data_IF_740302511637
#
_entry.id   IF_740302511637
#
_cell.length_a   1.000
_cell.length_b   1.000
_cell.length_c   1.000
_cell.angle_alpha   90.00
_cell.angle_beta   90.00
_cell.angle_gamma   90.00
#
_symmetry.space_group_name_H-M   'P 1'
#
loop_
_entity.id
_entity.type
_entity.pdbx_description
1 polymer ?
#
# COMPACT_ATOMS: atom_id res chain seq x y z
N UNK A 1 25.87 7.05 4.08
CA UNK A 1 24.53 6.18 5.31
C UNK A 1 24.25 5.32 4.49
N UNK A 2 23.41 5.48 3.27
CA UNK A 2 23.06 4.28 2.52
C UNK A 2 23.76 3.16 2.68
N UNK A 3 25.16 2.99 2.15
CA UNK A 3 25.89 1.75 2.35
C UNK A 3 25.86 1.43 3.50
N UNK A 4 25.86 2.00 5.01
CA UNK A 4 26.32 1.33 6.02
C UNK A 4 25.14 0.59 6.27
N UNK A 5 23.95 1.56 6.40
CA UNK A 5 22.48 0.72 6.36
C UNK A 5 22.48 -1.17 5.30
N UNK A 6 22.95 -0.85 4.46
CA UNK A 6 22.72 -2.35 3.99
C UNK A 6 23.50 -3.22 4.26
N UNK A 7 24.85 -2.55 4.44
CA UNK A 7 26.07 -3.67 5.36
C UNK A 7 25.98 -4.04 6.64
N UNK A 8 24.65 -3.49 7.58
CA UNK A 8 24.13 -3.86 8.51
C UNK A 8 22.94 -4.68 8.06
N UNK A 9 22.12 -4.87 7.40
CA UNK A 9 21.16 -5.42 7.03
C UNK A 9 21.79 -6.64 6.40
N UNK A 10 22.80 -6.79 5.72
CA UNK A 10 23.44 -8.10 5.38
C UNK A 10 23.80 -8.57 6.48
N UNK A 11 25.06 -7.82 7.30
CA UNK A 11 25.46 -8.46 8.24
C UNK A 11 24.20 -9.11 9.33
N UNK A 12 23.02 -8.88 10.00
CA UNK A 12 21.95 -9.47 10.31
C UNK A 12 21.93 -10.51 9.75
N UNK A 13 21.32 -10.59 8.15
CA UNK A 13 21.12 -11.85 7.40
C UNK A 13 22.33 -12.98 7.74
N UNK A 14 23.50 -12.44 7.46
CA UNK A 14 24.61 -13.48 7.86
C UNK A 14 24.62 -14.17 8.87
N UNK A 15 24.47 -13.37 9.83
CA UNK A 15 24.11 -14.37 11.34
C UNK A 15 22.77 -14.65 11.65
N UNK A 16 21.84 -14.85 10.72
CA UNK A 16 21.06 -16.07 10.73
C UNK A 16 20.17 -15.36 11.08
N UNK A 17 19.83 -14.27 12.27
CA UNK A 17 18.99 -13.98 12.47
C UNK A 17 17.42 -13.48 12.32
N UNK A 18 17.48 -13.44 11.07
CA UNK A 18 15.84 -13.18 10.25
C UNK A 18 15.35 -14.50 10.17
N UNK A 19 16.39 -15.60 10.07
CA UNK A 19 16.34 -17.36 9.68
C UNK A 19 15.64 -17.57 11.36
N UNK A 20 16.33 -17.31 12.71
CA UNK A 20 15.87 -17.53 13.73
C UNK A 20 14.81 -16.77 14.00
N UNK A 21 14.53 -15.51 13.86
CA UNK A 21 13.04 -14.79 14.01
C UNK A 21 11.87 -15.31 13.15
N UNK A 22 11.56 -15.73 12.19
CA UNK A 22 11.19 -16.19 11.06
C UNK A 22 10.48 -17.69 12.01
N UNK A 23 11.42 -18.63 12.60
CA UNK A 23 11.05 -19.72 13.12
C UNK A 23 10.31 -19.72 14.34
N UNK A 24 10.76 -17.99 15.21
CA UNK A 24 10.03 -18.22 16.36
C UNK A 24 8.46 -17.73 15.72
N UNK A 25 8.53 -16.73 14.92
CA UNK A 25 7.47 -16.06 14.39
C UNK A 25 6.23 -17.17 13.69
N UNK A 26 6.81 -18.13 13.42
CA UNK A 26 6.25 -19.46 12.52
C UNK A 26 4.15 -19.30 12.60
N UNK A 27 4.08 -19.04 13.68
CA UNK A 27 2.59 -19.36 14.11
C UNK A 27 1.80 -17.68 13.45
N UNK A 28 2.56 -16.79 13.39
CA UNK A 28 2.25 -15.91 13.33
C UNK A 28 2.12 -15.80 11.47
N UNK A 29 1.20 -14.78 10.49
CA UNK A 29 1.09 -14.98 8.97
C UNK A 29 1.78 -13.40 8.32
N UNK A 30 1.93 -13.34 7.72
CA UNK A 30 3.04 -11.99 6.85
C UNK A 30 2.02 -11.80 5.82
N UNK A 31 1.24 -10.28 5.76
CA UNK A 31 0.97 -9.67 4.51
C UNK A 31 1.77 -8.45 4.00
N UNK A 32 2.07 -8.60 3.19
CA UNK A 32 2.49 -7.84 2.22
C UNK A 32 1.73 -6.93 1.67
N UNK A 33 2.14 -5.50 1.20
CA UNK A 33 1.64 -4.52 0.58
C UNK A 33 3.24 -4.22 -0.61
N UNK A 34 2.70 -3.67 -1.32
CA UNK A 34 2.98 -2.90 -2.72
C UNK A 34 1.63 -2.16 -3.43
N UNK A 35 2.67 -1.42 -4.35
CA UNK A 35 1.20 -0.25 -5.25
C UNK A 35 1.31 -0.76 -6.35
N UNK A 36 2.78 -0.45 -6.81
CA UNK A 36 3.16 -0.54 -8.43
C UNK A 36 4.55 -1.46 -8.35
N UNK A 37 4.50 -1.94 -9.67
CA UNK A 37 5.81 -2.46 -9.97
C UNK A 37 6.21 -1.80 -11.75
N UNK A 38 7.36 -1.28 -11.99
CA UNK A 38 8.30 -0.92 -12.93
C UNK A 38 8.97 -1.36 -13.37
N UNK A 39 9.63 -1.14 -14.52
CA UNK A 39 10.52 -1.43 -15.37
C UNK A 39 11.27 -0.38 -16.27
N UNK A 40 13.00 0.24 -16.07
CA UNK A 40 13.60 0.96 -17.13
C UNK A 40 13.38 2.31 -16.16
N UNK A 41 13.81 3.24 -16.98
CA UNK A 41 13.74 4.67 -15.93
C UNK A 41 12.40 5.56 -15.71
N UNK A 42 12.52 5.88 -14.26
CA UNK A 42 11.34 6.65 -13.55
C UNK A 42 11.58 8.00 -13.81
N UNK A 43 11.12 8.84 -13.41
CA UNK A 43 11.19 10.73 -13.08
C UNK A 43 11.10 9.85 -11.59
N UNK A 44 12.17 10.61 -11.13
CA UNK A 44 12.65 10.62 -9.77
C UNK A 44 11.05 11.27 -8.99
N UNK A 45 10.63 12.61 -9.05
CA UNK A 45 9.38 12.93 -8.44
C UNK A 45 8.77 12.08 -8.71
N UNK A 46 7.78 11.59 -9.54
CA UNK A 46 6.88 10.26 -9.68
C UNK A 46 7.00 9.36 -8.86
N UNK A 47 8.55 8.61 -8.10
CA UNK A 47 8.32 8.12 -7.78
C UNK A 47 9.61 8.44 -6.30
N UNK A 48 9.47 9.35 -5.60
CA UNK A 48 10.22 10.09 -4.67
C UNK A 48 10.09 9.71 -3.05
N UNK A 49 9.11 8.75 -3.16
CA UNK A 49 8.92 7.89 -1.87
C UNK A 49 8.99 6.49 -1.71
N UNK A 50 9.38 6.08 -3.01
CA UNK A 50 9.60 4.81 -3.95
C UNK A 50 8.41 3.68 -3.77
N UNK A 51 6.80 4.64 -4.12
CA UNK A 51 5.66 3.66 -4.20
C UNK A 51 6.04 2.92 -4.87
N UNK A 52 6.52 3.19 -6.05
CA UNK A 52 6.77 1.82 -7.02
C UNK A 52 7.91 0.99 -7.45
N UNK A 53 7.80 -0.17 -7.22
CA UNK A 53 8.98 -0.85 -6.78
C UNK A 53 9.89 -1.67 -7.97
N UNK A 54 10.87 -1.55 -8.28
CA UNK A 54 11.89 -2.22 -9.35
C UNK A 54 11.32 -3.40 -10.07
N UNK A 55 11.19 -4.01 -11.33
CA UNK A 55 10.53 -4.94 -11.39
C UNK A 55 11.58 -6.33 -10.89
N UNK A 56 13.08 -5.67 -11.15
CA UNK A 56 14.11 -6.85 -11.00
C UNK A 56 14.12 -7.05 -9.09
N UNK A 57 13.97 -5.99 -8.39
CA UNK A 57 13.48 -5.94 -6.84
C UNK A 57 12.09 -6.76 -6.67
N UNK A 58 11.17 -6.46 -6.46
CA UNK A 58 9.60 -7.32 -6.70
C UNK A 58 10.37 -8.97 -6.59
N UNK A 59 10.89 -9.27 -8.21
CA UNK A 59 11.25 -10.59 -8.38
C UNK A 59 11.86 -11.17 -7.25
N UNK A 60 13.30 -10.68 -6.81
CA UNK A 60 14.16 -10.97 -6.02
C UNK A 60 13.28 -11.46 -4.82
N UNK A 61 12.31 -10.58 -4.61
CA UNK A 61 11.67 -10.44 -3.07
C UNK A 61 10.46 -11.71 -3.14
N UNK A 62 10.13 -11.72 -4.27
CA UNK A 62 8.99 -13.20 -4.58
C UNK A 62 9.65 -14.20 -4.56
N UNK A 63 10.97 -14.66 -5.19
CA UNK A 63 11.73 -15.93 -5.37
C UNK A 63 12.08 -15.86 -3.90
N UNK A 64 12.29 -15.27 -2.64
CA UNK A 64 12.72 -15.50 -1.45
C UNK A 64 11.46 -15.77 -1.01
N UNK A 65 10.35 -14.95 -0.94
CA UNK A 65 9.00 -15.27 -0.48
C UNK A 65 8.67 -16.78 -0.86
N UNK A 66 8.42 -17.78 -2.04
CA UNK A 66 8.60 -18.92 -2.59
C UNK A 66 9.54 -19.95 -1.76
N UNK A 67 10.60 -19.39 -1.39
CA UNK A 67 11.42 -20.14 -0.71
C UNK A 67 11.61 -20.04 0.89
N UNK A 68 11.12 -18.78 1.82
CA UNK A 68 10.82 -18.97 2.78
C UNK A 68 9.54 -19.32 3.28
N UNK A 69 8.55 -18.81 2.50
CA UNK A 69 7.09 -19.00 3.19
C UNK A 69 6.04 -20.11 2.21
N UNK A 70 4.97 -20.27 2.47
CA UNK A 70 3.78 -21.02 2.22
C UNK A 70 2.96 -19.67 2.24
N UNK A 71 2.96 -19.26 0.57
CA UNK A 71 2.67 -17.76 -0.10
C UNK A 71 0.80 -18.49 -0.41
N UNK A 72 -0.11 -17.75 -0.39
CA UNK A 72 -1.68 -17.80 0.08
C UNK A 72 -3.01 -17.13 -0.62
N UNK A 73 -3.54 -17.54 -1.42
CA UNK A 73 -4.63 -16.37 -1.35
C UNK A 73 -4.93 -15.77 0.37
N UNK A 74 -5.23 -14.24 0.05
CA UNK A 74 -5.48 -13.46 1.12
C UNK A 74 -7.31 -14.10 1.97
N UNK A 75 -7.81 -14.63 0.86
CA UNK A 75 -8.86 -14.64 1.84
C UNK A 75 -9.08 -16.43 2.29
N UNK A 76 -7.95 -17.07 2.06
CA UNK A 76 -7.61 -18.92 2.57
C UNK A 76 -6.93 -18.29 3.93
N UNK A 77 -5.81 -16.82 4.12
CA UNK A 77 -4.94 -17.15 4.77
C UNK A 77 -5.49 -17.45 6.41
N UNK A 78 -6.87 -16.45 6.94
CA UNK A 78 -6.90 -16.80 8.11
C UNK A 78 -7.50 -18.15 8.48
N UNK A 79 -8.02 -18.78 7.84
CA UNK A 79 -8.16 -19.57 7.94
C UNK A 79 -7.53 -21.32 8.06
N UNK A 80 -6.61 -21.15 7.04
CA UNK A 80 -5.06 -21.80 7.19
C UNK A 80 -4.26 -21.58 8.53
N UNK A 81 -4.20 -20.73 8.98
CA UNK A 81 -3.73 -20.09 10.22
C UNK A 81 -4.49 -20.74 11.42
N UNK A 82 -6.02 -20.39 10.85
CA UNK A 82 -6.44 -21.02 12.18
C UNK A 82 -6.29 -22.86 12.53
N UNK A 83 -6.04 -23.35 11.46
CA UNK A 83 -5.85 -24.99 10.64
C UNK A 83 -4.33 -25.49 11.48
N UNK A 84 -3.20 -24.47 11.98
CA UNK A 84 -2.13 -24.73 12.75
C UNK A 84 -1.02 -25.92 11.90
N UNK A 85 -2.02 -26.42 10.65
CA UNK A 85 -0.87 -27.44 10.09
C UNK A 85 0.04 -27.30 8.89
N UNK A 86 1.08 -26.21 9.14
CA UNK A 86 1.91 -25.89 7.96
C UNK A 86 3.74 -25.79 8.38
N UNK A 87 4.36 -26.20 7.33
CA UNK A 87 5.45 -26.22 7.76
C UNK A 87 6.39 -25.09 7.49
N UNK A 88 5.39 -23.86 7.13
CA UNK A 88 6.51 -22.33 6.27
C UNK A 88 5.55 -21.83 7.29
N UNK A 89 5.62 -20.72 7.61
CA UNK A 89 4.85 -19.57 8.14
C UNK A 89 4.31 -19.17 6.59
N UNK A 90 3.25 -19.08 7.00
CA UNK A 90 2.03 -18.34 5.95
C UNK A 90 2.28 -16.85 5.57
N UNK A 91 2.27 -16.53 4.21
CA UNK A 91 2.36 -14.90 3.92
C UNK A 91 0.90 -14.82 3.07
N UNK A 92 0.51 -13.73 2.45
CA UNK A 92 0.34 -13.30 1.35
C UNK A 92 0.52 -12.09 1.30
N UNK A 93 0.41 -11.95 -0.27
CA UNK A 93 0.87 -10.56 -1.07
C UNK A 93 -0.22 -9.79 -1.52
N UNK A 94 -0.36 -8.92 -1.75
CA UNK A 94 -1.03 -7.84 -1.55
C UNK A 94 -0.63 -6.37 -2.36
N UNK A 95 -1.35 -5.89 -3.12
CA UNK A 95 -0.71 -5.02 -4.12
C UNK A 95 -2.37 -3.79 -4.21
N UNK A 96 -1.78 -2.50 -3.81
CA UNK A 96 -2.95 -2.15 -3.69
C UNK A 96 -2.72 -0.50 -5.09
N UNK A 97 -4.09 -0.13 -4.93
CA UNK A 97 -4.56 1.14 -6.00
C UNK A 97 -4.97 0.24 -7.47
N UNK A 98 -4.21 -0.86 -8.05
CA UNK A 98 -4.20 -0.64 -9.47
C UNK A 98 -3.32 0.20 -10.26
N UNK A 99 -2.34 0.02 -10.10
CA UNK A 99 -1.57 0.85 -11.45
C UNK A 99 -1.17 0.05 -12.53
N UNK A 100 -1.23 0.02 -13.46
CA UNK A 100 -0.58 -0.55 -15.25
C UNK A 100 0.55 -1.64 -14.80
N UNK A 101 1.34 -1.11 -14.06
CA UNK A 101 2.94 -1.79 -13.51
C UNK A 101 3.06 -2.98 -12.85
N UNK A 102 1.43 -3.18 -12.41
CA UNK A 102 1.13 -4.40 -11.75
C UNK A 102 1.02 -5.25 -12.66
N UNK A 103 -0.06 -5.00 -14.04
CA UNK A 103 -0.44 -5.75 -14.90
C UNK A 103 1.19 -6.58 -16.00
N UNK A 104 1.46 -5.34 -16.19
CA UNK A 104 2.58 -5.28 -17.47
C UNK A 104 3.71 -5.82 -16.56
N UNK A 105 4.28 -6.12 -15.31
CA UNK A 105 5.74 -6.59 -14.51
C UNK A 105 5.10 -7.41 -13.28
N UNK A 106 4.34 -7.07 -12.65
CA UNK A 106 3.83 -8.01 -11.54
C UNK A 106 3.84 -9.52 -11.46
N UNK A 107 2.23 -9.05 -12.44
CA UNK A 107 1.55 -10.58 -13.00
C UNK A 107 2.46 -11.12 -13.76
N UNK A 108 3.05 -11.47 -14.71
CA UNK A 108 4.00 -12.51 -15.17
C UNK A 108 4.53 -12.84 -14.17
N UNK A 109 5.54 -12.39 -13.39
CA UNK A 109 6.50 -12.68 -12.23
C UNK A 109 5.64 -13.31 -11.50
N UNK A 110 4.44 -12.94 -11.13
CA UNK A 110 3.46 -13.54 -10.16
C UNK A 110 2.89 -15.16 -10.90
N UNK A 111 3.00 -15.04 -11.82
CA UNK A 111 2.41 -16.05 -12.80
C UNK A 111 3.47 -17.22 -13.31
N UNK A 112 4.77 -16.86 -13.61
CA UNK A 112 5.88 -17.71 -13.67
C UNK A 112 6.10 -18.12 -12.14
N UNK A 113 5.64 -17.55 -11.37
CA UNK A 113 6.52 -18.33 -9.64
C UNK A 113 5.38 -19.16 -9.29
N UNK A 114 3.73 -19.08 -9.92
CA UNK A 114 3.33 -19.83 -9.57
C UNK A 114 2.77 -19.01 -8.00
N UNK A 115 2.68 -18.07 -8.01
CA UNK A 115 2.46 -17.28 -6.71
C UNK A 115 0.81 -16.25 -6.86
N UNK A 116 0.17 -16.72 -5.31
CA UNK A 116 -1.05 -15.94 -5.91
C UNK A 116 -0.46 -14.62 -5.20
N UNK A 117 -1.87 -13.46 -5.83
CA UNK A 117 -1.50 -12.46 -4.93
C UNK A 117 -3.09 -11.51 -5.09
N UNK A 118 -3.34 -10.49 -4.39
CA UNK A 118 -4.65 -10.02 -3.89
C UNK A 118 -4.65 -8.32 -4.08
N UNK A 119 -5.12 -8.15 -5.61
CA UNK A 119 -4.95 -6.59 -6.47
C UNK A 119 -6.09 -5.98 -5.93
N UNK A 120 -5.93 -4.76 -4.33
CA UNK A 120 -6.93 -3.80 -4.30
C UNK A 120 -6.94 -2.83 -5.49
N UNK A 121 -7.88 -2.73 -5.58
CA UNK A 121 -8.78 -2.09 -7.14
C UNK A 121 -9.27 -0.22 -6.55
N UNK A 122 -8.87 0.71 -6.64
CA UNK A 122 -9.77 1.82 -7.10
C UNK A 122 -10.19 1.69 -8.14
N UNK A 123 -11.62 1.86 -8.00
CA UNK A 123 -12.55 1.43 -9.16
C UNK A 123 -13.01 2.68 -9.72
N UNK A 124 -13.25 3.77 -9.36
CA UNK A 124 -12.87 4.97 -10.43
C UNK A 124 -11.65 5.21 -11.02
N UNK A 125 -10.34 4.78 -10.75
CA UNK A 125 -9.11 4.61 -11.32
C UNK A 125 -9.56 4.00 -12.28
N UNK A 126 -9.49 2.50 -12.31
CA UNK A 126 -9.85 1.35 -12.96
C UNK A 126 -10.64 1.78 -14.11
N UNK A 127 -12.00 2.81 -14.21
CA UNK A 127 -12.73 2.41 -14.73
C UNK A 127 -12.58 3.89 -15.96
N UNK A 128 -12.26 4.90 -14.94
CA UNK A 128 -12.45 6.49 -15.93
C UNK A 128 -11.17 6.81 -15.97
N UNK A 129 -10.03 6.45 -15.75
CA UNK A 129 -9.06 6.85 -15.37
C UNK A 129 -8.65 8.11 -14.95
N UNK A 130 -9.22 8.42 -13.57
CA UNK A 130 -9.12 9.54 -13.14
C UNK A 130 -8.04 8.96 -11.81
N UNK A 131 -6.79 9.80 -12.01
CA UNK A 131 -5.73 10.05 -11.36
C UNK A 131 -5.70 10.10 -10.19
N UNK A 132 -5.12 9.34 -9.20
CA UNK A 132 -5.24 9.67 -7.94
C UNK A 132 -4.50 11.06 -7.33
N UNK A 133 -4.77 11.68 -6.17
CA UNK A 133 -4.52 13.19 -6.40
C UNK A 133 -2.78 13.40 -5.82
N UNK A 134 -1.85 12.53 -5.59
CA UNK A 134 -0.72 12.49 -5.35
C UNK A 134 0.04 12.50 -6.63
N UNK A 135 -0.49 11.82 -7.83
CA UNK A 135 -0.04 11.48 -8.90
C UNK A 135 -0.08 12.94 -9.72
N UNK A 136 -1.14 13.05 -9.78
CA UNK A 136 -1.03 14.52 -10.43
C UNK A 136 -0.43 15.28 -9.80
N UNK A 137 -0.42 15.85 -8.29
CA UNK A 137 0.47 16.60 -7.38
C UNK A 137 1.78 16.26 -8.02
N UNK A 138 2.17 15.16 -8.20
CA UNK A 138 3.68 14.92 -8.66
C UNK A 138 4.24 14.87 -10.19
N UNK A 139 2.97 15.16 -11.10
CA UNK A 139 3.10 14.98 -12.01
C UNK A 139 3.09 16.75 -12.65
N UNK A 140 2.25 17.56 -11.68
CA UNK A 140 2.40 18.70 -11.59
C UNK A 140 3.54 19.46 -11.53
N UNK A 141 4.64 19.12 -10.42
CA UNK A 141 5.77 19.40 -10.02
C UNK A 141 6.98 18.57 -11.01
N UNK A 142 6.55 17.85 -11.57
CA UNK A 142 7.39 17.06 -12.08
C UNK A 142 7.44 18.00 -13.58
N UNK A 143 6.75 18.41 -14.22
CA UNK A 143 6.28 19.03 -15.42
C UNK A 143 6.45 20.54 -15.53
N UNK A 144 6.40 20.95 -14.46
CA UNK A 144 6.47 22.44 -14.51
C UNK A 144 7.23 23.40 -15.05
N UNK A 145 7.46 24.41 -15.29
CA UNK A 145 8.51 25.38 -15.88
C UNK A 145 8.69 26.10 -15.02
N UNK A 146 7.97 26.18 -13.72
CA UNK A 146 8.39 27.66 -12.99
C UNK A 146 9.51 27.07 -11.66
N UNK A 147 10.06 28.16 -11.53
CA UNK A 147 11.49 27.84 -10.83
C UNK A 147 10.88 28.20 -9.20
N UNK A 148 9.65 28.23 -9.18
CA UNK A 148 9.06 28.21 -7.47
C UNK A 148 7.58 27.93 -7.51
N UNK A 149 7.03 27.81 -6.05
CA UNK A 149 5.16 27.68 -5.97
C UNK A 149 5.83 28.42 -4.57
N UNK A 150 4.30 29.57 -4.58
CA UNK A 150 3.86 29.59 -3.49
C UNK A 150 2.78 29.11 -2.90
N UNK A 151 2.58 28.43 -1.58
CA UNK A 151 1.33 27.78 -1.30
C UNK A 151 0.86 28.35 -0.09
N UNK A 152 -0.50 28.63 0.31
CA UNK A 152 -0.67 28.61 1.64
C UNK A 152 -0.86 28.03 2.62
N UNK A 153 -0.45 27.32 3.15
CA UNK A 153 -0.47 25.68 4.05
C UNK A 153 -0.75 26.00 5.39
N UNK A 154 -1.84 26.53 6.04
CA UNK A 154 -2.40 26.43 7.84
C UNK A 154 -2.24 27.82 8.36
N UNK A 155 -2.45 28.39 7.23
CA UNK A 155 -2.32 30.53 6.90
C UNK A 155 -1.46 31.38 7.02
N UNK A 156 -0.02 30.19 6.30
CA UNK A 156 1.42 30.96 6.60
C UNK A 156 1.54 30.43 4.72
N UNK A 157 1.80 31.58 4.19
CA UNK A 157 2.84 31.66 2.50
C UNK A 157 4.04 31.15 2.95
N UNK A 158 4.12 29.97 2.40
CA UNK A 158 5.00 29.44 2.00
C UNK A 158 5.68 28.91 0.66
N UNK A 159 7.33 28.93 0.43
CA UNK A 159 7.65 29.44 -1.22
C UNK A 159 8.60 28.21 -0.95
N UNK A 160 8.21 27.14 -1.89
CA UNK A 160 8.87 26.33 -2.61
C UNK A 160 9.65 26.34 -3.69
N UNK A 161 11.15 26.31 -3.89
CA UNK A 161 12.06 26.60 -4.90
C UNK A 161 11.45 24.94 -5.97
N UNK A 162 11.47 25.41 -6.99
CA UNK A 162 11.21 24.15 -8.00
C UNK A 162 12.66 23.54 -9.00
N UNK A 163 13.63 24.10 -8.65
CA UNK A 163 14.75 24.33 -9.82
C UNK A 163 15.24 23.18 -9.95
N UNK A 164 15.98 22.26 -9.13
CA UNK A 164 16.10 20.69 -9.03
C UNK A 164 15.31 19.78 -8.48
N UNK A 165 15.63 18.65 -8.73
CA UNK A 165 14.92 17.51 -8.77
C UNK A 165 15.11 17.26 -6.88
N UNK A 166 16.28 17.67 -6.18
CA UNK A 166 16.24 18.06 -4.92
C UNK A 166 15.37 18.92 -4.13
N UNK A 167 15.09 19.81 -4.72
CA UNK A 167 13.75 20.99 -4.01
C UNK A 167 12.78 20.65 -4.56
N UNK A 168 11.87 19.80 -5.68
CA UNK A 168 10.73 18.87 -6.11
C UNK A 168 10.63 17.95 -4.96
N UNK A 169 11.66 17.25 -4.49
CA UNK A 169 11.87 16.07 -3.55
C UNK A 169 10.91 16.57 -2.69
N UNK A 170 11.91 18.17 -1.86
CA UNK A 170 11.47 18.32 -0.85
C UNK A 170 9.86 19.31 -1.13
N UNK A 171 9.87 20.06 -1.92
CA UNK A 171 8.58 20.23 -1.98
C UNK A 171 7.32 19.16 -1.95
N UNK A 172 7.55 18.26 -2.49
CA UNK A 172 5.87 16.80 -2.56
C UNK A 172 6.44 16.59 -1.19
N UNK A 173 7.71 16.46 -0.19
CA UNK A 173 8.01 15.56 0.97
C UNK A 173 6.91 16.67 2.11
N UNK A 174 6.59 18.00 1.48
CA UNK A 174 6.17 19.03 2.86
C UNK A 174 5.19 19.04 2.53
N UNK A 175 4.55 19.24 1.37
CA UNK A 175 2.99 19.58 1.05
C UNK A 175 1.81 17.87 0.65
N UNK A 176 2.90 17.08 0.68
CA UNK A 176 2.03 15.84 0.33
C UNK A 176 1.13 15.86 1.66
N UNK A 177 2.13 15.95 2.86
CA UNK A 177 1.10 15.60 4.18
C UNK A 177 -0.59 16.49 4.56
N UNK A 178 0.29 17.58 4.01
CA UNK A 178 -1.09 18.51 4.72
C UNK A 178 -2.29 18.34 3.54
N UNK A 179 -1.44 18.16 2.04
CA UNK A 179 -3.03 17.99 1.36
C UNK A 179 -3.73 16.88 1.40
N UNK A 180 -2.94 15.73 2.09
CA UNK A 180 -3.73 14.61 2.44
C UNK A 180 -4.64 14.25 3.34
N UNK A 181 -4.57 15.43 4.63
CA UNK A 181 -5.41 15.63 5.65
C UNK A 181 -6.78 16.47 5.11
N UNK A 182 -6.50 17.14 4.02
CA UNK A 182 -7.49 17.92 3.57
C UNK A 182 -9.10 17.14 3.40
N UNK A 183 -10.13 17.72 3.22
CA UNK A 183 -11.43 17.06 2.95
C UNK A 183 -11.09 17.46 1.41
N UNK A 184 -12.07 16.11 0.70
CA UNK A 184 -11.92 15.51 -0.91
C UNK A 184 -12.49 16.76 -1.25
N UNK A 185 -12.83 17.49 -1.13
CA UNK A 185 -14.14 18.93 -1.96
C UNK A 185 -12.82 19.99 -1.94
N UNK A 186 -12.24 20.51 -0.68
CA UNK A 186 -11.00 21.28 -0.35
C UNK A 186 -9.58 20.80 -1.19
N UNK A 187 -9.45 19.36 -0.86
CA UNK A 187 -8.21 18.94 -1.79
C UNK A 187 -8.20 19.00 -3.14
N UNK A 188 -9.70 18.91 -3.76
CA UNK A 188 -9.64 19.32 -5.38
C UNK A 188 -9.67 20.58 -5.38
N UNK A 189 -10.04 21.31 -4.43
CA UNK A 189 -10.09 23.04 -4.73
C UNK A 189 -8.56 23.38 -4.82
N UNK A 190 -7.59 23.08 -4.19
CA UNK A 190 -6.16 22.83 -4.27
C UNK A 190 -5.51 22.47 -5.04
N UNK A 191 -5.50 21.28 -5.59
CA UNK A 191 -4.85 20.90 -6.72
C UNK A 191 -5.63 21.54 -8.10
N UNK A 192 -6.44 21.98 -8.31
CA UNK A 192 -6.83 23.32 -9.44
C UNK A 192 -6.11 24.33 -9.56
N UNK A 193 -6.06 25.05 -8.07
CA UNK A 193 -5.21 26.00 -8.04
C UNK A 193 -3.62 25.81 -8.32
N UNK A 194 -3.37 24.78 -7.78
CA UNK A 194 -1.87 24.52 -7.72
C UNK A 194 -1.31 24.22 -9.38
N UNK A 195 -2.60 23.29 -10.13
CA UNK A 195 -1.99 23.56 -11.45
C UNK A 195 -2.13 24.83 -12.37
N UNK A 196 -2.87 25.52 -11.78
CA UNK A 196 -3.08 27.17 -12.37
C UNK A 196 -1.96 28.03 -12.44
N UNK A 197 -1.19 27.66 -10.64
CA UNK A 197 0.05 28.52 -10.06
C UNK A 197 1.51 27.90 -10.85
N UNK A 198 1.42 25.98 -11.25
CA UNK A 198 2.36 25.90 -11.56
C UNK A 198 2.22 25.86 -13.50
N UNK A 199 1.42 26.76 -13.97
CA UNK A 199 1.23 26.60 -15.18
C UNK A 199 0.88 25.11 -16.00
N UNK A 200 0.19 24.71 -15.28
CA UNK A 200 0.12 22.85 -16.22
C UNK A 200 -1.18 22.87 -16.54
N UNK A 201 -1.53 22.21 -17.52
CA UNK A 201 -2.80 21.76 -18.00
C UNK A 201 -2.87 19.88 -17.47
N UNK A 202 -3.39 20.40 -16.07
CA UNK A 202 -4.08 19.15 -15.85
C UNK A 202 -4.43 17.89 -16.37
N UNK A 203 -5.08 17.85 -17.95
CA UNK A 203 -5.98 17.11 -18.65
C UNK A 203 -4.84 16.31 -19.12
N UNK A 204 -3.64 17.23 -19.48
CA UNK A 204 -2.70 16.53 -20.00
C UNK A 204 -1.47 15.78 -19.79
N UNK A 205 -1.10 15.94 -17.99
CA UNK A 205 -0.47 15.56 -17.06
C UNK A 205 -0.58 13.77 -17.32
N UNK A 206 1.22 13.38 -17.64
CA UNK A 206 1.31 12.19 -17.61
C UNK A 206 1.36 11.60 -16.43
N UNK A 207 0.57 10.79 -15.79
CA UNK A 207 0.16 10.77 -14.53
C UNK A 207 0.43 8.96 -14.95
N UNK A 208 0.50 8.42 -13.25
CA UNK A 208 0.52 6.64 -13.68
C UNK A 208 -0.78 6.32 -14.40
N UNK A 209 -0.68 5.24 -15.42
CA UNK A 209 -2.06 4.73 -15.70
C UNK A 209 -2.80 3.56 -14.90
N UNK A 210 -4.17 3.20 -15.06
CA UNK A 210 -4.22 2.32 -14.67
C UNK A 210 -4.54 0.93 -15.58
N UNK A 211 -4.46 -0.41 -14.63
CA UNK A 211 -4.99 -1.11 -14.83
C UNK A 211 -6.66 -1.20 -15.75
N UNK A 212 -6.08 -1.88 -17.24
CA UNK A 212 -7.77 -1.64 -18.06
C UNK A 212 -8.56 -2.71 -17.55
N UNK A 213 -9.75 -2.56 -17.81
CA UNK A 213 -10.86 -3.56 -17.55
C UNK A 213 -10.78 -5.23 -18.54
N UNK A 214 -10.09 -4.88 -19.59
CA UNK A 214 -9.78 -6.03 -20.23
C UNK A 214 -8.43 -6.87 -19.55
N UNK A 215 -7.29 -6.25 -19.13
CA UNK A 215 -6.42 -6.72 -18.34
C UNK A 215 -6.55 -6.90 -17.05
N UNK A 216 -7.53 -6.55 -16.05
CA UNK A 216 -8.56 -6.76 -14.99
C UNK A 216 -9.03 -8.53 -15.15
N UNK A 217 -9.41 -8.59 -16.19
CA UNK A 217 -10.30 -9.76 -16.36
C UNK A 217 -9.41 -10.72 -16.68
N UNK A 218 -8.48 -10.42 -17.39
CA UNK A 218 -7.47 -11.52 -17.71
C UNK A 218 -6.41 -11.75 -16.45
N UNK A 219 -6.23 -10.81 -15.47
CA UNK A 219 -5.34 -11.47 -14.63
C UNK A 219 -6.16 -12.01 -12.73
N UNK A 220 -7.70 -12.16 -13.32
CA UNK A 220 -8.48 -12.79 -12.13
C UNK A 220 -8.72 -14.69 -13.06
N UNK A 221 -8.19 -14.71 -14.19
CA UNK A 221 -8.12 -16.18 -14.32
C UNK A 221 -6.77 -16.75 -14.42
N UNK A 222 -5.60 -15.71 -14.23
CA UNK A 222 -5.15 -16.51 -13.78
C UNK A 222 -4.77 -16.44 -12.06
N UNK A 223 -3.53 -16.21 -11.28
CA UNK A 223 -3.36 -16.07 -9.92
C UNK A 223 -3.70 -14.94 -9.36
N UNK A 224 -4.26 -14.02 -9.85
CA UNK A 224 -4.62 -12.61 -9.32
C UNK A 224 -6.18 -12.39 -8.50
N UNK A 225 -6.42 -12.32 -7.30
CA UNK A 225 -7.58 -12.02 -6.59
C UNK A 225 -8.00 -10.66 -6.81
N UNK A 226 -9.52 -10.39 -6.80
CA UNK A 226 -9.68 -8.98 -6.65
C UNK A 226 -10.10 -8.67 -5.47
N UNK A 227 -9.74 -7.20 -4.87
CA UNK A 227 -10.21 -6.78 -3.54
C UNK A 227 -10.69 -5.31 -3.95
N UNK A 228 -11.32 -4.56 -3.16
CA UNK A 228 -12.11 -3.29 -3.11
C UNK A 228 -10.60 -2.38 -1.95
N UNK A 229 -10.12 -1.24 -3.16
CA UNK A 229 -9.66 0.03 -2.22
C UNK A 229 -10.22 0.96 -2.00
N UNK A 230 -12.10 0.81 -2.13
CA UNK A 230 -12.24 2.34 -2.08
C UNK A 230 -13.05 2.41 -3.52
N UNK A 231 -13.53 3.68 -3.88
CA UNK A 231 -14.05 4.15 -5.32
C UNK A 231 -13.29 5.21 -5.58
N UNK A 232 -12.83 5.85 -4.72
CA UNK A 232 -12.72 7.11 -5.13
C UNK A 232 -10.95 6.98 -4.50
N UNK A 233 -10.63 6.47 -3.68
CA UNK A 233 -9.42 6.16 -2.89
C UNK A 233 -9.43 7.35 -1.50
N UNK A 234 -10.59 8.17 -1.63
CA UNK A 234 -10.63 9.09 -0.16
C UNK A 234 -10.22 8.57 1.58
N UNK A 235 -10.12 9.06 2.01
CA UNK A 235 -9.81 8.75 3.44
C UNK A 235 -11.57 8.36 4.21
N UNK A 236 -11.74 7.10 4.73
CA UNK A 236 -12.97 6.92 5.11
C UNK A 236 -13.43 7.58 6.14
N UNK A 237 -12.38 8.51 6.68
CA UNK A 237 -12.46 9.10 7.96
C UNK A 237 -13.27 10.47 7.72
N UNK A 238 -13.33 10.51 6.62
CA UNK A 238 -13.62 12.26 5.75
C UNK A 238 -15.43 12.08 5.02
N UNK A 239 -15.64 10.58 5.23
CA UNK A 239 -16.69 10.27 4.45
C UNK A 239 -18.21 10.49 5.32
N UNK A 240 -19.46 10.87 5.43
CA UNK A 240 -20.66 10.71 6.00
C UNK A 240 -20.68 9.38 5.73
N UNK A 241 -21.50 8.64 7.09
CA UNK A 241 -21.76 6.94 7.02
C UNK A 241 -22.45 6.51 5.64
N UNK A 242 -23.22 7.80 5.08
CA UNK A 242 -24.25 7.48 4.04
C UNK A 242 -23.29 7.28 2.75
N UNK A 243 -22.17 8.58 2.91
CA UNK A 243 -21.10 8.27 1.23
C UNK A 243 -20.22 7.26 1.68
N UNK A 244 -20.13 7.01 2.92
CA UNK A 244 -19.19 5.40 3.07
C UNK A 244 -19.93 4.24 2.70
N UNK A 245 -21.09 3.94 2.85
CA UNK A 245 -22.06 2.59 2.54
C UNK A 245 -21.74 3.04 0.95
N UNK A 246 -22.09 3.66 0.03
CA UNK A 246 -22.03 4.20 -1.26
C UNK A 246 -20.71 3.77 -1.80
N UNK A 247 -19.62 4.63 -1.32
CA UNK A 247 -18.50 4.42 -1.49
C UNK A 247 -17.86 2.68 -1.24
N UNK A 248 -18.42 1.86 -0.52
CA UNK A 248 -18.14 0.32 -0.18
C UNK A 248 -18.67 -0.11 -1.05
N UNK A 249 -19.94 -0.06 -1.15
CA UNK A 249 -20.77 -1.01 -1.92
C UNK A 249 -20.75 -0.88 -3.42
N UNK A 250 -20.62 0.61 -4.21
CA UNK A 250 -20.71 0.77 -5.42
C UNK A 250 -19.51 0.04 -5.98
N UNK A 251 -17.98 0.15 -5.52
CA UNK A 251 -17.09 -0.10 -6.04
C UNK A 251 -17.19 -1.82 -5.55
N UNK A 252 -17.64 -2.25 -4.85
CA UNK A 252 -17.66 -3.77 -4.92
C UNK A 252 -18.76 -4.31 -5.93
N UNK A 253 -19.59 -3.77 -6.30
CA UNK A 253 -20.53 -4.31 -7.31
C UNK A 253 -19.93 -4.03 -8.56
N UNK A 254 -19.28 -2.92 -8.74
CA UNK A 254 -19.00 -2.66 -9.81
C UNK A 254 -17.76 -3.81 -10.49
N UNK A 255 -16.70 -3.82 -9.46
CA UNK A 255 -15.45 -4.62 -9.39
C UNK A 255 -16.23 -6.42 -9.59
N UNK A 256 -17.40 -6.89 -8.99
CA UNK A 256 -17.90 -8.07 -9.04
C UNK A 256 -18.24 -8.13 -10.71
N UNK A 257 -19.32 -7.06 -10.79
CA UNK A 257 -19.69 -6.99 -12.96
C UNK A 257 -18.51 -7.14 -13.56
N UNK A 258 -17.33 -5.94 -13.45
CA UNK A 258 -16.50 -6.43 -14.15
C UNK A 258 -15.74 -7.44 -14.41
N UNK A 259 -15.56 -8.76 -13.59
CA UNK A 259 -14.60 -9.39 -13.08
C UNK A 259 -14.99 -10.90 -12.63
N UNK A 260 -16.21 -11.05 -12.73
CA UNK A 260 -17.35 -11.82 -12.74
C UNK A 260 -16.70 -12.80 -11.19
N UNK A 261 -16.10 -12.33 -10.20
CA UNK A 261 -15.47 -12.58 -9.45
C UNK A 261 -16.41 -11.91 -7.70
N UNK A 262 -16.70 -12.87 -6.65
CA UNK A 262 -17.05 -11.63 -5.82
C UNK A 262 -15.41 -11.48 -5.21
N UNK A 263 -16.03 -9.90 -4.48
CA UNK A 263 -14.84 -8.74 -4.01
C UNK A 263 -15.30 -9.14 -2.48
N UNK A 264 -14.56 -9.66 -1.44
CA UNK A 264 -14.87 -10.13 -0.41
C UNK A 264 -13.93 -9.57 0.45
N UNK A 265 -12.74 -8.88 0.14
CA UNK A 265 -11.54 -8.16 0.90
C UNK A 265 -11.96 -6.63 0.38
N UNK A 266 -11.28 -5.60 1.25
CA UNK A 266 -10.75 -4.79 1.33
C UNK A 266 -9.55 -3.90 2.07
N UNK A 267 -9.39 -2.98 1.44
CA UNK A 267 -7.82 -2.08 1.88
C UNK A 267 -8.53 -1.05 2.28
N UNK A 268 -8.30 -0.26 3.44
CA UNK A 268 -8.52 0.76 3.60
C UNK A 268 -7.62 1.96 3.29
N UNK A 269 -8.08 2.87 2.54
CA UNK A 269 -7.19 3.95 1.62
C UNK A 269 -6.25 4.81 3.14
N UNK A 270 -5.09 4.78 2.49
CA UNK A 270 -4.19 4.80 3.33
C UNK A 270 -3.56 4.08 4.97
N UNK A 271 -4.52 3.12 5.09
CA UNK A 271 -4.90 2.19 6.18
C UNK A 271 -5.92 3.07 7.35
N UNK A 272 -6.54 3.95 6.57
CA UNK A 272 -7.08 4.81 7.77
C UNK A 272 -8.10 4.50 8.05
N UNK A 273 -8.65 3.57 9.67
CA UNK A 273 -10.13 3.32 9.70
C UNK A 273 -10.06 3.53 11.06
N UNK A 274 -11.67 3.23 10.82
CA UNK A 274 -12.76 3.63 12.61
C UNK A 274 -13.61 2.59 12.63
N UNK A 275 -14.07 2.40 13.78
CA UNK A 275 -14.63 1.51 14.20
C UNK A 275 -16.38 1.78 13.64
N UNK A 276 -16.21 2.67 12.95
CA UNK A 276 -18.29 3.18 12.07
C UNK A 276 -17.77 2.61 10.28
N UNK A 277 -16.24 2.63 10.09
CA UNK A 277 -15.65 2.29 8.98
C UNK A 277 -15.52 0.10 9.16
N UNK A 278 -15.18 0.00 9.62
CA UNK A 278 -15.15 -1.40 9.94
C UNK A 278 -17.25 -1.89 9.87
N UNK A 279 -17.78 -1.40 10.51
CA UNK A 279 -19.20 -1.59 11.20
C UNK A 279 -19.88 -1.86 9.28
N UNK A 280 -19.57 -1.03 8.99
CA UNK A 280 -20.12 -0.52 7.09
C UNK A 280 -19.32 -1.12 6.10
N UNK A 281 -18.30 -1.69 6.53
CA UNK A 281 -17.71 -2.61 5.67
C UNK A 281 -18.36 -4.30 5.99
N UNK A 282 -18.50 -4.59 6.97
CA UNK A 282 -19.33 -5.32 7.70
C UNK A 282 -20.27 -5.45 6.54
N UNK A 283 -21.63 -4.56 6.65
CA UNK A 283 -22.96 -4.04 6.15
C UNK A 283 -22.54 -4.30 4.92
N UNK A 284 -21.42 -3.97 3.99
CA UNK A 284 -21.43 -3.78 2.70
C UNK A 284 -21.15 -5.08 2.23
N UNK A 285 -20.87 -6.23 3.04
CA UNK A 285 -20.42 -7.19 2.87
C UNK A 285 -19.24 -7.89 2.55
N UNK A 286 -18.27 -7.22 3.03
CA UNK A 286 -17.04 -7.53 3.21
C UNK A 286 -16.77 -8.66 4.50
N UNK A 287 -15.75 -9.52 4.33
CA UNK A 287 -14.96 -10.67 4.90
C UNK A 287 -14.29 -10.13 5.95
N UNK A 288 -13.23 -9.29 5.16
CA UNK A 288 -12.21 -8.84 6.62
C UNK A 288 -11.32 -7.54 5.03
N UNK A 289 -10.55 -7.04 6.32
CA UNK A 289 -10.00 -5.73 5.64
C UNK A 289 -8.15 -5.97 5.98
N UNK A 290 -7.46 -4.95 5.49
CA UNK A 290 -6.02 -4.86 5.60
C UNK A 290 -6.11 -2.99 5.75
N UNK A 291 -4.97 -3.24 6.39
CA UNK A 291 -4.45 -1.67 7.24
C UNK A 291 -3.16 -1.42 6.75
N UNK A 292 -2.61 -0.29 7.12
CA UNK A 292 -1.14 0.13 6.51
C UNK A 292 -0.22 0.06 7.74
N UNK A 293 -0.97 -0.66 9.05
CA UNK A 293 -0.38 -0.92 10.67
C UNK A 293 0.83 -2.15 10.24
N UNK A 294 2.09 -1.31 10.79
CA UNK A 294 3.49 -2.07 9.89
C UNK A 294 3.28 -3.45 10.88
N UNK A 295 3.35 -4.81 11.00
CA UNK A 295 3.92 -6.01 11.56
C UNK A 295 3.19 -7.11 11.25
N UNK A 296 3.72 -8.55 11.67
CA UNK A 296 3.32 -9.50 11.18
C UNK A 296 1.38 -9.43 12.10
N UNK A 297 1.36 -10.94 11.61
CA UNK A 297 -0.62 -10.48 12.70
C UNK A 297 -0.51 -11.94 13.37
N UNK A 298 -0.82 -12.07 14.55
CA UNK A 298 -0.91 -12.89 15.60
C UNK A 298 -1.90 -14.09 15.19
N UNK A 299 -1.58 -15.12 16.00
CA UNK A 299 -2.32 -16.06 15.79
C UNK A 299 -4.49 -15.95 15.72
N UNK A 300 -4.92 -14.82 16.38
CA UNK A 300 -6.28 -14.64 15.90
C UNK A 300 -6.28 -13.19 15.70
N UNK A 301 -5.94 -12.48 14.51
CA UNK A 301 -5.88 -11.32 14.27
C UNK A 301 -7.47 -10.82 13.92
N UNK A 302 -7.83 -9.66 13.96
CA UNK A 302 -9.10 -8.80 14.16
C UNK A 302 -9.56 -8.61 12.43
N UNK A 303 -10.03 -9.02 11.72
CA UNK A 303 -10.27 -9.70 10.67
C UNK A 303 -10.13 -8.78 9.37
N UNK A 304 -10.95 -7.60 9.77
CA UNK A 304 -11.18 -5.79 9.36
C UNK A 304 -9.77 -5.09 9.88
N UNK A 305 -8.71 -5.68 10.42
CA UNK A 305 -7.39 -4.93 10.61
C UNK A 305 -6.31 -5.33 10.76
N UNK A 306 -5.89 -6.43 9.81
CA UNK A 306 -4.96 -7.04 9.51
C UNK A 306 -4.13 -6.02 9.39
N UNK A 307 -2.45 -6.25 9.92
CA UNK A 307 -1.48 -5.25 9.88
C UNK A 307 -0.63 -6.01 8.79
N UNK A 308 0.27 -5.05 7.94
CA UNK A 308 1.20 -5.35 6.82
C UNK A 308 2.17 -4.45 6.81
N UNK A 309 3.25 -5.18 6.19
CA UNK A 309 4.49 -5.14 5.89
C UNK A 309 4.84 -4.39 4.38
N UNK A 310 5.08 -3.07 4.88
CA UNK A 310 5.31 -1.79 3.26
C UNK A 310 6.23 -1.99 2.47
N UNK A 311 6.01 -2.06 1.30
CA UNK A 311 7.47 -2.22 0.29
C UNK A 311 7.52 -1.30 -0.40
N UNK A 312 8.94 -0.30 -0.43
CA UNK A 312 9.14 0.36 -1.47
C UNK A 312 10.68 0.29 -2.01
N UNK A 313 10.87 1.29 -2.90
CA UNK A 313 11.75 0.75 -3.74
C UNK A 313 13.16 0.54 -3.41
N UNK A 314 13.34 1.31 -1.92
CA UNK A 314 14.70 1.76 -1.17
C UNK A 314 14.88 0.57 -0.64
N UNK A 315 13.76 -0.24 -0.52
CA UNK A 315 14.19 -1.36 0.57
C UNK A 315 14.83 -2.18 -0.46
N UNK A 316 15.80 -2.81 -0.15
CA UNK A 316 17.06 -3.81 -0.60
C UNK A 316 16.56 -5.13 -0.20
N UNK A 317 17.07 -6.08 -0.89
CA UNK A 317 16.84 -7.76 -0.32
C UNK A 317 17.06 -7.65 0.92
N UNK A 318 18.32 -7.07 1.37
CA UNK A 318 18.81 -7.91 2.66
C UNK A 318 17.54 -6.65 3.92
N UNK A 319 17.51 -5.57 3.25
CA UNK A 319 16.21 -5.42 4.14
C UNK A 319 15.20 -5.51 4.20
N UNK A 320 14.73 -6.62 2.90
CA UNK A 320 13.06 -6.73 3.31
C UNK A 320 13.40 -8.39 3.80
N UNK A 321 14.40 -9.26 3.82
CA UNK A 321 14.34 -10.03 4.91
C UNK A 321 14.31 -10.26 5.99
N UNK A 322 14.75 -8.98 6.83
CA UNK A 322 14.80 -8.70 8.37
C UNK A 322 13.46 -8.06 8.14
N UNK A 323 13.07 -7.45 7.36
CA UNK A 323 11.52 -7.05 7.85
C UNK A 323 10.39 -7.73 7.76
N UNK A 324 10.10 -8.91 6.89
CA UNK A 324 9.73 -9.85 7.21
C UNK A 324 9.93 -11.23 7.98
N UNK A 325 10.62 -11.19 8.56
CA UNK A 325 11.22 -12.12 9.54
C UNK A 325 10.37 -11.94 11.08
N UNK A 326 10.30 -10.53 10.88
CA UNK A 326 9.34 -9.91 12.59
C UNK A 326 10.97 -10.05 13.34
N UNK A 327 11.89 -9.38 13.11
CA UNK A 327 13.18 -9.44 13.90
C UNK A 327 13.27 -8.22 14.20
N UNK A 328 12.32 -7.06 13.89
CA UNK A 328 12.47 -6.01 14.31
C UNK A 328 11.32 -5.32 15.57
N UNK A 329 10.26 -6.69 15.10
CA UNK A 329 9.06 -6.60 16.38
C UNK A 329 10.02 -7.01 17.60
N UNK A 330 11.00 -8.24 17.76
CA UNK A 330 11.32 -9.02 18.85
C UNK A 330 12.16 -8.15 19.69
N UNK A 331 13.03 -7.45 18.62
CA UNK A 331 13.87 -6.46 19.30
C UNK A 331 12.97 -5.18 19.90
N UNK A 332 12.16 -4.53 19.12
CA UNK A 332 10.56 -3.70 20.15
C UNK A 332 10.71 -3.90 21.42
N UNK A 333 10.41 -5.84 21.54
CA UNK A 333 9.73 -6.56 22.84
C UNK A 333 10.21 -6.68 23.20
N UNK A 334 11.59 -7.28 23.53
CA UNK A 334 12.75 -7.20 24.32
C UNK A 334 13.36 -5.54 24.89
N UNK A 335 13.16 -4.88 23.67
CA UNK A 335 13.82 -3.35 24.96
C UNK A 335 12.85 -3.00 25.61
N UNK A 336 11.64 -3.10 25.46
CA UNK A 336 10.42 -2.78 26.02
C UNK A 336 10.43 -3.20 27.42
N UNK A 337 10.63 -4.85 27.56
CA UNK A 337 10.79 -5.95 28.38
C UNK A 337 11.73 -5.37 29.91
N UNK A 338 12.86 -4.77 29.18
CA UNK A 338 14.23 -4.54 29.17
C UNK A 338 14.04 -2.87 30.02
N UNK A 339 12.89 -2.24 29.45
CA UNK A 339 13.00 -0.74 29.84
C UNK A 339 11.49 -0.12 30.21
N UNK A 340 11.30 -0.17 31.49
CA UNK A 340 10.41 0.10 32.10
C UNK A 340 9.47 1.48 31.23
N UNK A 341 8.48 1.22 30.39
CA UNK A 341 7.65 2.54 30.00
C UNK A 341 6.92 1.61 28.91
N UNK A 342 5.50 2.08 29.41
CA UNK A 342 4.08 2.17 29.59
C UNK A 342 4.08 2.71 27.69
N UNK A 343 3.79 1.35 27.00
CA UNK A 343 3.20 2.49 25.60
C UNK A 343 1.48 2.42 25.60
N UNK A 344 1.29 3.13 25.02
CA UNK A 344 -0.41 2.84 24.87
C UNK A 344 -0.05 2.17 23.19
N UNK A 345 -0.97 0.85 23.68
CA UNK A 345 -1.35 0.74 22.11
C UNK A 345 -2.85 2.15 21.60
N UNK A 346 -2.12 1.96 20.23
CA UNK A 346 -3.19 2.57 19.33
C UNK A 346 -5.01 1.73 19.89
N UNK A 347 -5.79 2.79 20.00
CA UNK A 347 -7.43 1.87 20.56
C UNK A 347 -7.54 1.11 18.97
N UNK A 348 -7.59 -0.37 19.10
CA UNK A 348 -8.50 -1.46 18.60
C UNK A 348 -9.69 -1.38 18.98
N UNK A 349 -10.69 -1.00 18.54
CA UNK A 349 -12.19 -1.01 18.82
C UNK A 349 -12.24 -2.65 19.63
N UNK A 350 -12.47 -2.86 20.68
CA UNK A 350 -12.39 -4.32 21.83
C UNK A 350 -14.16 -4.59 20.60
N UNK A 351 -14.11 -6.07 21.09
CA UNK A 351 -14.99 -6.69 20.56
C UNK A 351 -16.45 -6.74 21.40
N UNK A 352 -17.21 -5.42 21.18
CA UNK A 352 -19.03 -5.67 22.18
C UNK A 352 -19.04 -6.97 22.07
N UNK A 353 -19.43 -7.99 22.94
CA UNK A 353 -20.05 -9.05 22.91
C UNK A 353 -21.28 -9.18 22.95
#
# INVERSE_FOLDING_TARGET
MRILKELGYWLLVLMGLPWVARRINQRKTLVLVYHDVYAGAVNPALNFDGLHVHARRFESQMRYLAACYHVVPLDQLLALQAASQHRKPLAAITIDDGYKGTYHHAFPILQQMGLHATVFIVSDFCLHGRAVWWDRLRAMIATTRHSSLVVRIQDAEQRFPLISEQDKDAALRQMSPEIHRLPPKQREALLAQLAADLGVEERTLATCEPISVAELREMVEGVIFVGSHGRSHDSFLHLSREDLFAELTESKQVLESVTGRSVTWLAYPYGEFSQASIETAIGAGYRGAVTTIEGLNDTSPHPFALRRIGVDDNMSLAHFIVAVSGLRDLLKTLLRIGGATRAVSPPVPERGE
#
